data_IF_880803935421
#
_entry.id   IF_880803935421
#
_cell.length_a   1.000
_cell.length_b   1.000
_cell.length_c   1.000
_cell.angle_alpha   90.00
_cell.angle_beta   90.00
_cell.angle_gamma   90.00
#
_symmetry.space_group_name_H-M   'P 1'
#
loop_
_entity.id
_entity.type
_entity.pdbx_description
1 polymer ?
#
# COMPACT_ATOMS: atom_id res chain seq x y z
N UNK A 1 -8.18 4.68 0.64
CA UNK A 1 -8.62 4.01 0.05
C UNK A 1 -9.65 2.88 0.42
N UNK A 2 -10.74 3.16 -0.02
CA UNK A 2 -12.28 1.86 0.53
C UNK A 2 -11.60 0.69 -0.33
N UNK A 3 -12.24 -0.50 0.51
CA UNK A 3 -12.33 -1.66 -0.52
C UNK A 3 -13.11 -1.88 -1.21
N UNK A 4 -13.89 -1.13 -1.87
CA UNK A 4 -15.04 -1.00 -3.21
C UNK A 4 -14.28 -0.93 -4.13
N UNK A 5 -13.07 0.26 -4.23
CA UNK A 5 -12.44 0.58 -5.57
C UNK A 5 -11.04 -0.20 -5.45
N UNK A 6 -10.67 -1.06 -5.06
CA UNK A 6 -9.95 -2.30 -4.83
C UNK A 6 -10.52 -3.16 -5.86
N UNK A 7 -12.04 -3.55 -5.27
CA UNK A 7 -12.26 -4.43 -6.08
C UNK A 7 -12.59 -4.22 -7.24
N UNK A 8 -12.92 -2.88 -7.55
CA UNK A 8 -13.45 -2.73 -8.90
C UNK A 8 -11.94 -2.97 -10.25
N UNK A 9 -10.68 -2.81 -9.43
CA UNK A 9 -9.19 -2.29 -10.19
C UNK A 9 -9.05 -4.25 -10.70
N UNK A 10 -8.29 -4.34 -11.78
CA UNK A 10 -7.54 -5.59 -12.37
C UNK A 10 -6.59 -5.89 -11.75
N UNK A 11 -6.43 -7.71 -11.64
CA UNK A 11 -5.44 -8.29 -10.67
C UNK A 11 -3.74 -7.29 -11.09
N UNK A 12 -3.50 -6.77 -12.53
CA UNK A 12 -2.48 -6.27 -12.90
C UNK A 12 -2.24 -4.97 -12.46
N UNK A 13 -3.26 -3.69 -12.03
CA UNK A 13 -3.78 -2.20 -11.35
C UNK A 13 -3.23 -2.63 -10.25
N UNK A 14 -3.26 -3.65 -9.37
CA UNK A 14 -3.20 -4.32 -8.13
C UNK A 14 -1.60 -4.45 -7.82
N UNK A 15 -1.45 -4.90 -8.62
CA UNK A 15 0.04 -5.30 -8.51
C UNK A 15 0.59 -4.14 -9.10
N UNK A 16 0.73 -3.51 -10.06
CA UNK A 16 1.36 -2.28 -10.18
C UNK A 16 1.16 -0.79 -8.60
N UNK A 17 -0.03 -0.87 -8.64
CA UNK A 17 -0.38 -0.05 -7.00
C UNK A 17 0.71 -0.84 -6.04
N UNK A 18 0.62 -1.89 -6.07
CA UNK A 18 1.81 -2.26 -4.82
C UNK A 18 2.86 -1.66 -5.02
N UNK A 19 3.26 -2.06 -6.44
CA UNK A 19 5.31 -1.35 -6.10
C UNK A 19 5.28 -0.09 -6.58
N UNK A 20 4.11 0.42 -6.70
CA UNK A 20 4.61 2.30 -6.05
C UNK A 20 4.34 2.35 -4.51
N UNK A 21 3.28 1.71 -3.72
CA UNK A 21 2.66 1.93 -2.22
C UNK A 21 3.91 1.22 -1.67
N UNK A 22 4.94 -0.02 -2.21
CA UNK A 22 6.06 -0.15 -1.63
C UNK A 22 7.37 0.80 -1.89
N UNK A 23 7.24 1.40 -3.14
CA UNK A 23 8.36 2.57 -3.19
C UNK A 23 8.29 3.99 -2.20
N UNK A 24 7.20 4.14 -2.03
CA UNK A 24 6.63 5.30 -1.13
C UNK A 24 6.82 5.04 0.05
N UNK A 25 6.50 3.64 0.51
CA UNK A 25 6.86 3.02 1.73
C UNK A 25 8.54 3.56 2.12
N UNK A 26 9.50 2.87 1.03
CA UNK A 26 10.84 2.79 1.36
C UNK A 26 11.63 4.35 1.47
N UNK A 27 11.39 5.29 0.81
CA UNK A 27 10.77 6.66 0.66
C UNK A 27 10.44 7.57 2.20
N UNK A 28 9.78 6.69 2.70
CA UNK A 28 9.14 7.14 3.93
C UNK A 28 9.91 6.91 5.34
N UNK A 29 10.68 5.30 4.67
CA UNK A 29 11.77 5.18 5.73
C UNK A 29 12.86 5.62 5.76
N UNK A 30 13.72 5.85 4.79
CA UNK A 30 14.57 6.82 3.98
C UNK A 30 14.89 8.16 5.13
N UNK A 31 13.30 8.90 4.57
CA UNK A 31 13.29 10.22 5.36
C UNK A 31 12.74 10.27 7.14
N UNK A 32 12.17 9.22 7.49
CA UNK A 32 11.89 8.42 9.04
C UNK A 32 13.47 8.63 9.41
N UNK A 33 14.89 8.07 8.57
CA UNK A 33 16.06 7.84 9.01
C UNK A 33 16.39 9.03 8.88
N UNK A 34 16.55 10.25 8.39
CA UNK A 34 17.05 11.55 8.44
C UNK A 34 16.22 12.72 9.53
N UNK A 35 15.69 11.89 10.30
CA UNK A 35 15.61 12.64 11.43
C UNK A 35 14.22 13.46 11.37
N UNK A 36 13.70 14.03 10.08
CA UNK A 36 12.77 14.91 9.84
C UNK A 36 11.10 14.72 9.84
N UNK A 37 10.92 13.64 10.45
CA UNK A 37 9.57 12.33 10.69
C UNK A 37 8.63 12.42 11.75
N UNK A 38 8.66 13.38 11.97
CA UNK A 38 7.68 13.94 13.39
C UNK A 38 5.94 13.67 12.92
N UNK A 39 5.63 13.66 12.18
CA UNK A 39 4.32 13.45 11.45
C UNK A 39 3.97 12.38 10.44
N UNK A 40 4.94 11.53 10.32
CA UNK A 40 4.66 10.55 9.22
C UNK A 40 4.50 8.98 9.77
N UNK A 41 4.06 8.48 11.15
CA UNK A 41 4.11 7.76 11.76
C UNK A 41 2.87 7.08 10.93
N UNK A 42 1.36 7.82 11.34
CA UNK A 42 0.41 7.43 10.73
C UNK A 42 0.23 7.28 9.38
N UNK A 43 0.76 8.13 8.28
CA UNK A 43 0.74 7.67 6.74
C UNK A 43 1.15 6.30 6.36
N UNK A 44 2.83 5.88 7.24
CA UNK A 44 3.06 4.70 7.51
C UNK A 44 2.27 3.20 7.50
N UNK A 45 1.26 3.78 8.55
CA UNK A 45 0.56 3.01 9.26
C UNK A 45 -0.62 2.87 8.26
N UNK A 46 -1.42 4.19 7.73
CA UNK A 46 -1.98 3.56 6.55
C UNK A 46 -1.54 3.16 5.18
N UNK A 47 -0.30 3.19 5.00
CA UNK A 47 0.14 2.63 3.29
C UNK A 47 0.42 1.38 4.00
N UNK A 48 0.83 0.29 5.00
CA UNK A 48 0.59 -0.45 5.15
C UNK A 48 -0.48 -1.47 5.26
N UNK A 49 -1.59 -0.88 5.73
CA UNK A 49 -2.83 -1.14 5.84
C UNK A 49 -3.78 -1.14 4.39
N UNK A 50 -3.01 -0.39 3.37
CA UNK A 50 -3.49 -0.28 2.31
C UNK A 50 -2.27 -1.49 1.47
N UNK A 51 -1.45 -2.17 1.75
CA UNK A 51 -0.54 -2.97 0.80
C UNK A 51 -1.64 -4.32 1.55
N UNK A 52 -1.69 -4.19 2.86
CA UNK A 52 -2.47 -5.60 3.46
C UNK A 52 -3.79 -5.94 2.40
N UNK A 53 -4.85 -4.89 2.35
CA UNK A 53 -6.32 -4.92 1.90
C UNK A 53 -5.57 -5.63 -0.03
N UNK A 54 -4.88 -4.34 -0.46
CA UNK A 54 -4.36 -4.97 -1.50
C UNK A 54 -4.00 -6.60 -1.78
N UNK A 55 -3.19 -7.04 -1.45
CA UNK A 55 -2.81 -8.47 -1.25
C UNK A 55 -3.87 -9.16 -1.16
N UNK A 56 -4.94 -9.33 -0.13
CA UNK A 56 -6.26 -9.64 0.56
C UNK A 56 -6.79 -10.08 -0.80
N UNK A 57 -7.33 -9.01 -1.52
CA UNK A 57 -8.25 -9.06 -2.68
C UNK A 57 -7.36 -9.68 -4.12
N UNK A 58 -6.54 -9.27 -3.82
CA UNK A 58 -5.90 -9.95 -5.00
C UNK A 58 -5.38 -11.79 -4.49
N UNK A 59 -5.69 -12.46 -3.18
CA UNK A 59 -5.72 -13.31 -3.25
C UNK A 59 -7.45 -14.16 -3.10
N UNK A 60 -8.23 -13.32 -3.11
CA UNK A 60 -9.38 -13.25 -3.16
C UNK A 60 -10.09 -13.71 -4.85
N UNK A 61 -8.94 -12.84 -5.96
CA UNK A 61 -9.32 -12.99 -7.09
C UNK A 61 -8.12 -13.99 -7.34
N UNK A 62 -7.19 -14.85 -7.39
CA UNK A 62 -6.81 -15.81 -7.41
C UNK A 62 -7.54 -17.06 -7.11
N UNK A 63 -7.99 -17.43 -5.76
CA UNK A 63 -8.61 -18.02 -5.29
C UNK A 63 -10.48 -18.75 -5.84
N UNK A 64 -10.25 -17.50 -7.00
CA UNK A 64 -11.85 -18.28 -7.64
C UNK A 64 -11.45 -18.59 -8.58
#
# INVERSE_FOLDING_TARGET
MKMSEIRAMSSKDIRSSLSETQKELFQLRVRRASGQAEGMLHKQSQLKKHVARLYTVLKEQEGK
#
